data_IF_997986901154
#
_entry.id   IF_997986901154
#
_cell.length_a   1.000
_cell.length_b   1.000
_cell.length_c   1.000
_cell.angle_alpha   90.00
_cell.angle_beta   90.00
_cell.angle_gamma   90.00
#
_symmetry.space_group_name_H-M   'P 1'
#
loop_
_entity.id
_entity.type
_entity.pdbx_description
1 polymer ?
#
# COMPACT_ATOMS: atom_id res chain seq x y z
N UNK A 1 6.99 5.83 -5.51
CA UNK A 1 7.09 6.59 -6.53
C UNK A 1 6.23 5.81 -8.36
N UNK A 2 5.74 4.99 -8.28
CA UNK A 2 4.80 4.58 -9.37
C UNK A 2 3.21 4.97 -9.00
N UNK A 3 3.01 4.91 -8.35
CA UNK A 3 1.52 5.49 -7.62
C UNK A 3 1.68 7.16 -8.03
N UNK A 4 3.02 7.80 -7.31
CA UNK A 4 2.86 9.50 -7.24
C UNK A 4 3.14 9.79 -9.10
N UNK A 5 3.88 8.67 -9.80
CA UNK A 5 4.23 8.73 -11.24
C UNK A 5 2.68 8.83 -12.03
N UNK A 6 1.83 7.87 -11.78
CA UNK A 6 0.53 7.59 -11.92
C UNK A 6 -0.80 9.05 -12.09
N UNK A 7 -0.38 9.14 -11.12
CA UNK A 7 -1.43 10.53 -10.41
C UNK A 7 -0.78 11.83 -10.98
N UNK A 8 0.31 12.08 -11.32
CA UNK A 8 1.16 12.90 -11.30
C UNK A 8 0.33 12.84 -13.43
N UNK A 9 0.37 11.79 -13.90
CA UNK A 9 0.43 11.49 -15.18
C UNK A 9 -1.44 12.03 -15.40
N UNK A 10 -1.99 11.11 -14.75
CA UNK A 10 -3.46 11.10 -14.44
C UNK A 10 -4.29 12.72 -14.32
N UNK A 11 -3.17 13.78 -13.36
CA UNK A 11 -3.63 15.05 -13.76
C UNK A 11 -2.89 15.87 -14.40
N UNK A 12 -2.43 15.62 -15.60
CA UNK A 12 -2.14 16.05 -16.77
C UNK A 12 -0.47 16.41 -16.95
N UNK A 13 0.20 15.86 -15.75
CA UNK A 13 1.87 16.73 -15.46
C UNK A 13 2.47 15.27 -16.35
N UNK A 14 2.68 15.29 -17.33
CA UNK A 14 4.02 14.13 -18.16
C UNK A 14 5.03 14.05 -18.22
N UNK A 15 5.34 15.34 -18.49
CA UNK A 15 6.87 15.67 -18.21
C UNK A 15 7.45 14.95 -16.56
N UNK A 16 7.55 13.91 -16.43
CA UNK A 16 8.22 13.37 -15.41
C UNK A 16 8.91 12.41 -15.86
N UNK A 17 10.15 12.25 -15.28
CA UNK A 17 10.48 11.21 -15.02
C UNK A 17 10.94 10.40 -13.63
N UNK A 18 10.85 8.80 -13.44
CA UNK A 18 10.92 8.17 -12.52
C UNK A 18 12.15 7.61 -12.58
N UNK A 19 13.15 7.53 -12.07
CA UNK A 19 14.40 6.64 -11.91
C UNK A 19 14.14 5.51 -10.73
N UNK A 20 14.70 4.39 -11.06
CA UNK A 20 14.62 3.37 -10.09
C UNK A 20 16.09 2.82 -10.40
N UNK A 21 16.89 2.45 -8.77
CA UNK A 21 18.37 2.20 -8.76
C UNK A 21 18.46 0.81 -9.12
N UNK A 22 17.42 0.00 -9.20
CA UNK A 22 17.31 -1.25 -9.74
C UNK A 22 15.98 -1.97 -10.65
N UNK A 23 15.33 -2.99 -10.16
CA UNK A 23 14.25 -3.24 -11.08
C UNK A 23 13.24 -2.60 -10.50
N UNK A 24 11.52 -2.02 -11.10
CA UNK A 24 10.45 -1.87 -10.19
C UNK A 24 9.78 -3.09 -9.22
N UNK A 25 9.51 -2.85 -8.38
CA UNK A 25 9.42 -3.76 -7.49
C UNK A 25 10.47 -4.29 -6.35
N UNK A 26 11.97 -4.30 -6.70
CA UNK A 26 12.73 -5.19 -6.29
C UNK A 26 12.87 -4.74 -4.77
N UNK A 27 12.43 -3.49 -4.40
CA UNK A 27 12.87 -2.47 -3.26
C UNK A 27 12.34 -3.90 -2.02
N UNK A 28 11.22 -2.82 -1.31
CA UNK A 28 10.59 -3.22 -0.44
C UNK A 28 8.95 -3.63 -0.56
N UNK A 29 8.81 -3.46 -2.03
CA UNK A 29 7.15 -3.55 -2.34
C UNK A 29 6.96 -5.03 -2.68
N UNK A 30 8.00 -5.82 -2.89
CA UNK A 30 7.52 -7.45 -3.22
C UNK A 30 7.05 -8.03 -1.48
N UNK A 31 7.65 -7.64 -0.97
CA UNK A 31 7.39 -8.10 0.56
C UNK A 31 6.34 -7.82 1.05
N UNK A 32 5.75 -6.85 0.97
CA UNK A 32 4.12 -6.47 1.60
C UNK A 32 3.49 -7.96 1.56
N UNK A 33 2.46 -7.82 2.17
CA UNK A 33 1.48 -8.99 2.73
C UNK A 33 0.37 -8.75 1.51
N UNK A 34 0.20 -7.35 1.34
CA UNK A 34 -0.84 -7.35 0.39
C UNK A 34 -2.13 -7.32 0.90
N UNK A 35 -2.24 -6.74 2.07
CA UNK A 35 -3.14 -6.63 3.09
C UNK A 35 -4.03 -5.17 2.62
N UNK A 36 -5.11 -5.33 1.96
CA UNK A 36 -5.66 -3.50 1.55
C UNK A 36 -6.90 -3.43 2.94
N UNK A 37 -6.73 -2.75 3.87
CA UNK A 37 -8.12 -2.26 4.37
C UNK A 37 -8.35 -0.53 4.18
N UNK A 38 -9.66 -0.17 4.58
CA UNK A 38 -10.12 0.74 4.36
C UNK A 38 -10.10 1.72 5.42
N UNK A 39 -10.34 0.79 6.92
CA UNK A 39 -10.22 1.68 8.15
C UNK A 39 -9.15 1.75 8.15
N UNK A 40 -8.87 3.70 8.69
CA UNK A 40 -7.52 3.92 9.13
C UNK A 40 -7.91 4.53 10.68
N UNK A 41 -6.68 5.78 11.43
CA UNK A 41 -7.18 5.44 13.26
C UNK A 41 -7.84 7.19 12.83
N UNK A 42 -7.78 7.70 11.31
CA UNK A 42 -8.42 8.91 11.09
C UNK A 42 -9.12 9.32 9.77
N UNK A 43 -9.54 9.72 9.85
CA UNK A 43 -11.22 10.08 8.52
C UNK A 43 -10.01 10.56 7.57
N UNK A 44 -9.33 11.43 7.50
CA UNK A 44 -8.08 11.45 6.12
C UNK A 44 -7.58 10.52 5.90
N UNK A 45 -7.16 9.20 6.36
CA UNK A 45 -6.15 8.28 6.22
C UNK A 45 -7.26 7.97 5.64
N UNK A 46 -8.76 7.11 6.17
CA UNK A 46 -9.24 6.24 5.52
C UNK A 46 -9.98 6.86 4.49
N UNK A 47 -10.34 7.86 4.04
CA UNK A 47 -10.52 8.84 2.37
C UNK A 47 -9.34 8.17 1.59
N UNK A 48 -8.53 8.86 2.25
CA UNK A 48 -6.99 8.25 1.27
C UNK A 48 -6.79 5.91 0.81
N UNK A 49 -7.34 5.39 1.94
CA UNK A 49 -7.21 4.00 1.95
C UNK A 49 -8.99 3.98 1.30
N UNK A 50 -9.60 4.50 1.30
CA UNK A 50 -11.10 3.83 0.29
C UNK A 50 -10.61 4.49 -1.36
N UNK A 51 -10.16 5.40 -1.42
CA UNK A 51 -9.70 5.81 -2.64
C UNK A 51 -8.78 4.79 -3.14
N UNK A 52 -7.60 4.20 -2.47
CA UNK A 52 -6.81 3.31 -3.20
C UNK A 52 -7.62 1.81 -3.63
N UNK A 53 -8.84 1.35 -2.61
CA UNK A 53 -9.86 0.50 -2.98
C UNK A 53 -10.30 0.21 -4.41
N UNK A 54 -11.00 1.73 -4.58
CA UNK A 54 -11.57 2.22 -5.51
C UNK A 54 -10.79 2.36 -7.10
N UNK A 55 -9.42 2.73 -6.81
CA UNK A 55 -8.31 2.61 -8.11
C UNK A 55 -7.93 0.76 -8.12
N UNK A 56 -8.04 0.30 -7.23
CA UNK A 56 -7.30 -1.11 -7.79
C UNK A 56 -8.21 -1.96 -8.30
N UNK A 57 -9.24 -1.41 -7.69
CA UNK A 57 -10.53 -2.00 -8.71
C UNK A 57 -10.97 -1.97 -10.14
N UNK A 58 -10.27 -0.82 -10.27
CA UNK A 58 -10.42 -0.19 -11.94
C UNK A 58 -8.77 -0.39 -12.86
N UNK A 59 -7.74 -0.45 -12.04
CA UNK A 59 -6.68 -0.35 -12.72
C UNK A 59 -6.25 -1.84 -13.86
N UNK A 60 -6.99 -2.55 -13.65
CA UNK A 60 -6.90 -3.88 -14.58
C UNK A 60 -7.61 -3.37 -15.81
N UNK A 61 -8.72 -3.00 -15.76
CA UNK A 61 -9.48 -2.83 -16.73
C UNK A 61 -8.72 -1.21 -17.19
N UNK A 62 -8.03 -0.28 -17.01
CA UNK A 62 -7.52 0.66 -17.29
C UNK A 62 -6.19 0.39 -17.80
N UNK A 63 -5.28 -0.46 -17.45
CA UNK A 63 -4.03 -1.06 -17.92
C UNK A 63 -3.90 -2.14 -18.77
N UNK A 64 -4.88 -3.07 -18.28
CA UNK A 64 -4.34 -4.51 -19.33
C UNK A 64 -3.68 -5.35 -18.08
N UNK A 65 -3.02 -4.80 -17.46
CA UNK A 65 -2.53 -5.84 -16.14
C UNK A 65 -3.41 -6.37 -14.75
N UNK A 66 -3.17 -7.90 -14.55
CA UNK A 66 -3.72 -8.02 -13.70
C UNK A 66 -3.17 -6.96 -11.84
N UNK A 67 -3.71 -6.89 -10.97
CA UNK A 67 -3.50 -5.90 -9.97
C UNK A 67 -3.53 -6.87 -8.39
N UNK A 68 -3.74 -8.22 -8.92
CA UNK A 68 -4.48 -9.72 -7.86
C UNK A 68 -5.64 -9.12 -6.82
N UNK A 69 -6.03 -7.44 -7.42
CA UNK A 69 -6.92 -7.25 -6.19
C UNK A 69 -8.14 -8.24 -6.11
N UNK A 70 -8.57 -8.47 -5.15
CA UNK A 70 -9.63 -9.60 -4.19
C UNK A 70 -10.21 -8.40 -3.20
N UNK A 71 -11.91 -8.44 -3.51
CA UNK A 71 -12.51 -7.94 -2.24
C UNK A 71 -12.84 -9.43 -1.34
N UNK A 72 -12.38 -9.66 -0.69
CA UNK A 72 -12.18 -10.78 -0.04
C UNK A 72 -12.99 -10.20 1.49
N UNK A 73 -13.09 -9.37 1.55
CA UNK A 73 -12.92 -8.66 3.11
C UNK A 73 -12.23 -8.49 4.28
N UNK A 74 -12.54 -8.65 5.23
CA UNK A 74 -11.55 -8.46 6.76
C UNK A 74 -12.49 -8.81 7.80
N UNK A 75 -11.60 -9.74 8.58
CA UNK A 75 -12.34 -10.57 10.06
C UNK A 75 -11.24 -9.89 11.35
N UNK A 76 -11.58 -9.16 11.42
CA UNK A 76 -10.58 -8.42 13.08
C UNK A 76 -11.58 -8.85 14.26
N UNK A 77 -10.53 -10.38 14.74
CA UNK A 77 -10.84 -10.82 16.45
C UNK A 77 -10.69 -9.96 17.55
N UNK A 78 -11.72 -10.16 18.62
CA UNK A 78 -11.25 -10.08 19.67
C UNK A 78 -11.05 -11.04 20.91
N UNK A 79 -10.30 -11.55 21.02
CA UNK A 79 -10.03 -12.65 22.32
C UNK A 79 -10.19 -12.32 24.14
N UNK A 80 -10.36 -10.88 24.05
CA UNK A 80 -10.15 -10.22 25.35
C UNK A 80 -11.17 -9.34 25.44
N UNK A 81 -12.08 -9.17 26.62
CA UNK A 81 -12.80 -7.66 26.34
C UNK A 81 -12.78 -6.50 25.95
N UNK A 82 -11.45 -6.12 26.41
CA UNK A 82 -10.57 -5.19 26.67
C UNK A 82 -10.78 -4.82 24.97
N UNK A 83 -10.22 -6.04 24.12
CA UNK A 83 -10.03 -5.71 22.64
C UNK A 83 -11.63 -5.75 22.42
N UNK A 84 -12.27 -6.06 22.30
CA UNK A 84 -13.41 -6.01 21.94
C UNK A 84 -14.33 -4.79 22.29
N UNK A 85 -13.85 -3.70 23.23
CA UNK A 85 -14.09 -2.69 23.35
C UNK A 85 -13.63 -1.51 22.61
N UNK A 86 -12.43 -2.14 21.67
CA UNK A 86 -11.48 -1.44 21.01
C UNK A 86 -11.85 -1.29 19.76
N UNK A 87 -12.84 -2.95 19.36
CA UNK A 87 -13.66 -3.41 18.04
C UNK A 87 -14.78 -2.49 18.08
N UNK A 88 -15.67 -2.73 19.14
CA UNK A 88 -17.25 -1.70 19.15
C UNK A 88 -16.52 0.03 18.40
N UNK A 89 -15.67 0.45 19.16
CA UNK A 89 -15.21 1.92 19.33
C UNK A 89 -14.82 1.75 17.34
N UNK A 90 -13.71 1.15 17.05
CA UNK A 90 -13.22 0.63 15.70
C UNK A 90 -14.76 0.76 14.76
N UNK A 91 -15.85 0.13 14.86
CA UNK A 91 -17.21 -0.57 14.16
C UNK A 91 -17.54 1.27 14.25
N UNK A 92 -17.89 1.72 15.19
CA UNK A 92 -19.22 3.32 15.19
C UNK A 92 -17.84 4.26 14.41
N UNK A 93 -16.64 4.28 14.58
CA UNK A 93 -15.62 5.38 13.75
C UNK A 93 -15.84 4.87 11.85
N UNK A 94 -15.57 3.81 11.99
CA UNK A 94 -15.85 3.49 10.75
C UNK A 94 -17.45 3.57 10.05
N UNK A 95 -18.34 3.93 10.02
CA UNK A 95 -19.86 4.20 10.50
C UNK A 95 -19.53 5.47 10.10
N UNK A 96 -19.16 6.32 11.30
CA UNK A 96 -19.06 7.80 11.22
C UNK A 96 -18.09 8.62 10.01
N UNK A 97 -16.91 7.33 9.13
CA UNK A 97 -16.12 7.62 8.01
C UNK A 97 -17.01 7.41 6.77
N UNK A 98 -17.88 6.36 7.12
CA UNK A 98 -18.70 5.70 5.88
C UNK A 98 -17.72 4.44 5.11
N UNK A 99 -17.46 3.82 6.33
CA UNK A 99 -16.84 2.29 5.78
C UNK A 99 -17.88 1.70 6.76
N UNK A 100 -18.17 0.39 5.55
CA UNK A 100 -19.28 -0.73 6.27
C UNK A 100 -18.22 -1.54 7.05
N UNK A 101 -19.06 -1.48 8.33
CA UNK A 101 -18.41 -2.23 9.30
C UNK A 101 -19.71 -2.67 9.90
N UNK A 102 -19.31 -4.45 10.37
CA UNK A 102 -20.66 -4.90 11.38
C UNK A 102 -19.48 -5.46 12.51
N UNK A 103 -20.45 -5.28 13.76
CA UNK A 103 -20.28 -6.34 15.08
C UNK A 103 -20.50 -7.69 14.68
N UNK A 104 -19.92 -8.55 14.70
CA UNK A 104 -20.16 -9.81 14.60
C UNK A 104 -19.89 -11.01 15.49
N UNK A 105 -20.66 -12.26 15.77
CA UNK A 105 -19.95 -13.13 17.03
C UNK A 105 -18.84 -13.70 16.77
N UNK A 106 -18.27 -14.74 17.29
CA UNK A 106 -17.55 -15.66 17.73
C UNK A 106 -18.02 -16.60 16.36
N UNK A 107 -18.96 -17.25 15.89
CA UNK A 107 -19.69 -18.18 15.31
C UNK A 107 -20.17 -17.58 13.82
N UNK A 108 -20.03 -16.15 13.96
CA UNK A 108 -20.44 -15.58 12.51
C UNK A 108 -18.55 -15.32 12.26
N UNK A 109 -18.11 -15.43 12.68
CA UNK A 109 -16.62 -14.74 12.26
C UNK A 109 -15.64 -16.33 11.89
N UNK A 110 -16.06 -17.58 12.23
CA UNK A 110 -15.58 -18.79 11.98
C UNK A 110 -16.60 -19.04 11.09
N UNK A 111 -17.73 -19.11 10.37
CA UNK A 111 -18.21 -18.71 9.18
C UNK A 111 -17.69 -17.88 8.07
N UNK A 112 -17.16 -17.14 8.11
CA UNK A 112 -16.45 -16.23 7.18
C UNK A 112 -14.54 -16.46 7.28
N UNK A 113 -14.57 -17.70 8.32
CA UNK A 113 -13.11 -17.77 8.65
C UNK A 113 -12.77 -19.03 8.76
N UNK A 114 -13.52 -20.66 8.26
CA UNK A 114 -13.67 -21.50 8.67
C UNK A 114 -12.59 -22.47 9.30
N UNK A 115 -11.50 -21.99 8.86
CA UNK A 115 -9.38 -22.80 9.06
C UNK A 115 -9.74 -21.29 10.89
N UNK A 116 -10.23 -21.00 11.45
CA UNK A 116 -10.20 -19.93 12.37
C UNK A 116 -10.73 -20.85 13.76
N UNK A 117 -10.10 -20.72 15.02
CA UNK A 117 -10.18 -21.39 15.88
C UNK A 117 -11.36 -20.18 16.38
N UNK A 118 -12.48 -20.40 17.28
CA UNK A 118 -13.79 -19.45 17.52
C UNK A 118 -13.87 -19.54 19.21
N UNK A 119 -13.47 -20.88 20.07
CA UNK A 119 -13.97 -21.17 21.02
C UNK A 119 -13.34 -19.86 22.13
N UNK A 120 -12.32 -18.87 21.98
CA UNK A 120 -11.73 -18.63 22.93
C UNK A 120 -11.82 -16.87 22.17
N UNK A 121 -12.64 -16.81 21.20
CA UNK A 121 -12.92 -14.99 21.37
C UNK A 121 -14.14 -14.83 21.85
N UNK A 122 -14.22 -13.26 21.90
CA UNK A 122 -15.09 -12.50 22.55
C UNK A 122 -16.13 -11.64 21.50
N UNK A 123 -15.80 -11.62 20.47
CA UNK A 123 -16.16 -11.20 18.95
C UNK A 123 -15.24 -11.15 17.85
N UNK A 124 -16.06 -10.25 16.71
CA UNK A 124 -15.30 -9.58 15.91
C UNK A 124 -16.17 -8.58 14.85
N UNK A 125 -14.76 -7.81 14.20
CA UNK A 125 -15.57 -6.41 13.33
C UNK A 125 -15.74 -7.14 11.71
N UNK A 126 -16.45 -7.30 10.94
CA UNK A 126 -16.27 -7.43 9.60
C UNK A 126 -16.32 -6.43 8.93
N UNK A 127 -15.68 -6.28 7.71
CA UNK A 127 -15.56 -4.94 6.85
C UNK A 127 -15.08 -5.60 5.55
N UNK A 128 -16.96 -5.65 4.79
CA UNK A 128 -16.72 -5.83 3.41
C UNK A 128 -16.25 -5.48 2.28
N UNK A 129 -15.69 -4.17 2.42
CA UNK A 129 -15.10 -3.50 1.48
C UNK A 129 -13.52 -3.78 1.63
N UNK A 130 -12.81 -4.02 2.30
CA UNK A 130 -11.43 -4.54 2.56
C UNK A 130 -11.27 -5.95 1.35
N UNK A 131 -9.56 -6.28 1.49
CA UNK A 131 -9.68 -7.19 0.72
C UNK A 131 -7.83 -7.41 0.71
N UNK A 132 -7.69 -8.15 -0.44
CA UNK A 132 -5.98 -8.19 -0.97
C UNK A 132 -6.15 -7.74 -2.00
N UNK A 133 -4.31 -7.54 -2.23
CA UNK A 133 -3.81 -6.71 -3.49
C UNK A 133 -2.54 -8.23 -4.11
N UNK A 134 -2.16 -8.35 -4.80
CA UNK A 134 -0.99 -8.36 -5.23
C UNK A 134 0.29 -7.12 -5.45
N UNK A 135 1.25 -6.83 -4.39
CA UNK A 135 2.16 -5.89 -4.31
C UNK A 135 2.96 -5.34 -5.82
N UNK A 136 3.35 -6.11 -6.23
CA UNK A 136 3.95 -6.37 -6.94
C UNK A 136 3.50 -5.72 -8.55
N UNK A 137 2.37 -6.86 -8.56
CA UNK A 137 1.48 -6.66 -10.09
C UNK A 137 0.47 -5.06 -9.59
N UNK A 138 0.33 -4.67 -8.35
CA UNK A 138 -0.11 -3.80 -8.33
C UNK A 138 0.25 -1.97 -8.65
N UNK A 139 2.03 -2.19 -8.30
CA UNK A 139 3.06 -1.44 -8.26
C UNK A 139 3.12 -1.37 -9.95
N UNK A 140 3.27 -2.75 -10.66
CA UNK A 140 3.60 -2.45 -12.20
C UNK A 140 2.37 -2.07 -13.13
N UNK A 141 1.11 -2.59 -12.50
CA UNK A 141 -0.15 -2.09 -13.34
C UNK A 141 0.16 -0.28 -13.21
N UNK A 142 0.05 0.37 -12.20
CA UNK A 142 0.36 1.74 -11.77
C UNK A 142 1.41 2.14 -12.53
N UNK A 143 2.77 1.47 -12.72
CA UNK A 143 3.38 1.78 -13.58
C UNK A 143 3.27 1.71 -14.68
N UNK A 144 2.59 0.83 -15.33
CA UNK A 144 1.98 0.95 -16.97
C UNK A 144 0.90 1.96 -17.22
N UNK A 145 -0.14 2.22 -16.36
CA UNK A 145 -0.62 3.29 -16.16
C UNK A 145 -0.28 4.93 -16.47
N UNK A 146 1.00 5.03 -15.84
CA UNK A 146 1.65 5.94 -15.69
C UNK A 146 2.36 5.97 -17.39
N UNK A 147 3.38 4.91 -17.55
CA UNK A 147 3.32 4.99 -19.03
C UNK A 147 3.05 5.23 -20.09
N UNK A 148 1.34 4.61 -20.30
CA UNK A 148 0.52 4.84 -21.20
C UNK A 148 0.40 6.37 -21.39
N UNK A 149 0.69 7.12 -20.09
CA UNK A 149 0.15 8.75 -20.23
C UNK A 149 1.32 9.54 -20.61
N UNK A 150 2.56 8.98 -20.76
CA UNK A 150 4.16 9.28 -21.62
C UNK A 150 5.08 9.31 -20.60
N UNK A 151 4.84 9.28 -18.77
CA UNK A 151 5.66 9.03 -17.93
C UNK A 151 6.98 8.22 -18.73
N UNK A 152 7.93 8.53 -18.54
CA UNK A 152 9.50 8.19 -18.73
C UNK A 152 9.74 7.52 -17.23
N UNK A 153 10.00 6.14 -17.53
CA UNK A 153 10.81 5.46 -16.20
C UNK A 153 11.64 4.26 -16.47
N UNK A 154 12.98 4.55 -15.98
CA UNK A 154 14.10 4.12 -16.52
C UNK A 154 14.61 3.15 -14.99
N UNK A 155 14.96 2.34 -15.32
CA UNK A 155 15.50 1.21 -14.36
C UNK A 155 17.48 0.70 -14.62
N UNK A 156 17.74 0.63 -12.91
CA UNK A 156 19.32 0.72 -12.98
C UNK A 156 19.66 2.00 -13.43
N UNK A 157 19.28 2.79 -12.73
CA UNK A 157 19.64 4.03 -12.32
C UNK A 157 19.93 4.55 -11.16
N UNK A 158 20.91 4.22 -10.45
CA UNK A 158 21.27 4.98 -9.01
C UNK A 158 21.44 6.61 -9.34
N UNK A 159 20.88 7.03 -8.51
CA UNK A 159 21.28 8.28 -7.98
C UNK A 159 21.99 8.61 -6.66
N UNK A 160 23.12 9.36 -7.76
CA UNK A 160 24.59 9.74 -6.57
C UNK A 160 24.57 10.93 -5.75
N UNK A 161 23.57 11.95 -6.17
CA UNK A 161 23.89 13.01 -5.84
C UNK A 161 22.73 14.28 -5.88
N UNK A 162 21.89 14.94 -6.04
CA UNK A 162 20.97 16.19 -5.73
C UNK A 162 21.63 17.61 -6.09
N UNK A 163 21.48 18.05 -7.31
CA UNK A 163 22.15 19.31 -7.68
C UNK A 163 21.15 20.68 -6.73
N UNK A 164 21.83 21.22 -6.06
CA UNK A 164 21.12 22.69 -5.70
C UNK A 164 21.74 23.74 -6.43
N UNK A 165 20.55 24.32 -6.68
CA UNK A 165 21.29 26.12 -6.91
C UNK A 165 20.28 26.76 -6.25
N UNK A 166 20.69 27.96 -5.63
CA UNK A 166 20.06 28.69 -4.73
C UNK A 166 18.99 28.24 -3.84
N UNK A 167 19.61 27.24 -2.97
CA UNK A 167 18.95 26.66 -1.92
C UNK A 167 17.49 25.78 -2.41
N UNK A 168 17.31 25.60 -3.99
CA UNK A 168 16.89 24.86 -4.57
C UNK A 168 17.37 23.34 -5.24
N UNK A 169 16.38 22.15 -5.00
CA UNK A 169 16.65 21.02 -5.87
C UNK A 169 16.12 21.20 -7.31
N UNK A 170 17.47 21.04 -7.93
CA UNK A 170 16.87 21.43 -9.84
C UNK A 170 17.55 20.53 -10.38
N UNK A 171 17.52 19.07 -10.08
CA UNK A 171 18.27 17.87 -10.65
C UNK A 171 19.07 17.24 -9.79
N UNK A 172 19.17 15.88 -10.27
CA UNK A 172 19.65 14.78 -9.59
C UNK A 172 20.84 14.07 -10.81
N UNK A 173 22.41 13.58 -9.92
CA UNK A 173 22.94 13.06 -10.88
C UNK A 173 23.09 11.56 -10.51
N UNK A 174 23.70 10.96 -11.87
CA UNK A 174 23.55 9.74 -11.98
C UNK A 174 25.07 9.59 -12.20
N UNK A 175 25.59 8.32 -12.51
CA UNK A 175 26.42 7.72 -13.10
C UNK A 175 26.51 8.11 -14.65
N UNK A 176 24.97 7.20 -15.38
CA UNK A 176 24.27 8.02 -16.56
C UNK A 176 24.55 9.39 -17.33
N UNK A 177 24.87 10.27 -16.14
CA UNK A 177 24.09 11.55 -16.39
C UNK A 177 23.44 12.50 -15.93
N UNK A 178 23.46 14.00 -15.58
CA UNK A 178 22.65 13.95 -15.12
C UNK A 178 21.18 14.55 -15.54
N UNK A 179 20.19 14.77 -14.33
CA UNK A 179 18.67 14.81 -14.62
C UNK A 179 18.32 16.05 -14.42
N UNK A 180 17.82 16.80 -15.22
CA UNK A 180 17.40 18.37 -14.57
C UNK A 180 15.99 18.43 -14.24
N UNK A 181 15.19 18.79 -13.52
CA UNK A 181 14.19 19.04 -13.21
C UNK A 181 13.58 20.40 -12.10
N UNK A 182 12.17 20.82 -12.02
CA UNK A 182 11.53 21.74 -11.12
C UNK A 182 11.33 21.36 -9.93
N UNK A 183 10.79 20.34 -9.99
CA UNK A 183 10.04 19.25 -8.85
C UNK A 183 10.94 18.02 -8.91
N UNK A 184 11.43 17.44 -8.05
CA UNK A 184 12.79 16.35 -7.40
C UNK A 184 11.62 16.19 -6.27
N UNK A 185 10.44 14.78 -6.42
CA UNK A 185 9.93 14.08 -5.37
C UNK A 185 11.24 12.71 -4.88
N UNK A 186 11.12 13.24 -3.54
CA UNK A 186 11.50 11.40 -2.77
C UNK A 186 11.09 10.76 -2.36
N UNK A 187 10.81 9.37 -3.34
CA UNK A 187 10.48 7.95 -3.18
C UNK A 187 10.89 7.01 -2.82
N UNK A 188 12.45 7.33 -2.30
CA UNK A 188 13.47 6.24 -2.03
C UNK A 188 12.73 5.18 -0.92
N UNK A 189 11.59 5.21 -0.60
CA UNK A 189 11.59 4.04 0.53
C UNK A 189 12.39 3.46 1.61
N UNK A 190 12.72 2.93 1.90
CA UNK A 190 13.51 2.53 3.09
C UNK A 190 14.59 3.46 3.28
N UNK A 191 15.23 3.89 1.96
CA UNK A 191 16.56 4.79 1.66
C UNK A 191 16.28 6.20 1.70
N UNK A 192 15.09 6.65 2.02
CA UNK A 192 14.41 8.08 1.88
C UNK A 192 15.25 8.90 2.33
N UNK A 193 15.76 8.18 3.89
CA UNK A 193 16.59 9.30 4.47
C UNK A 193 17.96 9.59 3.80
N UNK A 194 18.87 8.24 3.27
CA UNK A 194 20.21 8.74 2.49
C UNK A 194 19.38 9.30 1.50
N UNK A 195 18.79 9.63 0.40
CA UNK A 195 18.61 10.40 -0.44
C UNK A 195 18.04 11.92 -0.18
N UNK A 196 17.17 11.69 1.06
CA UNK A 196 17.01 12.99 1.52
C UNK A 196 18.37 14.22 2.11
N UNK A 197 19.40 13.15 2.61
CA UNK A 197 21.14 14.07 3.23
C UNK A 197 21.63 13.97 2.25
N UNK A 198 21.21 13.74 0.62
CA UNK A 198 22.46 13.62 -0.29
C UNK A 198 21.58 15.68 -1.25
N UNK A 199 21.28 15.67 -0.23
CA UNK A 199 20.55 17.12 -0.68
C UNK A 199 20.24 18.40 0.87
N UNK A 200 21.14 17.86 1.86
CA UNK A 200 21.03 18.22 2.90
C UNK A 200 19.73 18.41 4.04
N UNK A 201 18.69 17.21 3.85
CA UNK A 201 17.32 17.35 4.08
C UNK A 201 17.50 16.12 5.37
N UNK A 202 16.61 16.38 6.04
CA UNK A 202 16.98 15.10 7.48
C UNK A 202 15.33 14.60 7.24
N UNK A 203 15.20 13.70 6.64
CA UNK A 203 14.16 13.27 6.81
C UNK A 203 13.65 11.83 7.81
N UNK A 204 13.18 12.18 8.93
CA UNK A 204 13.34 11.51 9.95
C UNK A 204 12.61 9.74 10.17
N UNK A 205 13.33 8.88 9.33
CA UNK A 205 12.56 7.52 8.88
C UNK A 205 13.47 6.68 9.29
N UNK A 206 13.63 5.92 9.80
CA UNK A 206 14.26 4.61 10.41
C UNK A 206 13.49 3.40 9.99
N UNK A 207 14.62 2.18 9.57
CA UNK A 207 13.82 0.98 8.58
C UNK A 207 14.08 0.02 9.98
N UNK A 208 12.98 -0.78 10.31
CA UNK A 208 12.74 -1.54 11.22
C UNK A 208 12.73 -2.44 10.59
N UNK A 209 13.20 -3.94 11.38
CA UNK A 209 12.86 -5.39 10.44
C UNK A 209 11.09 -5.83 10.93
N UNK A 210 10.65 -6.29 9.98
CA UNK A 210 9.29 -6.73 10.00
C UNK A 210 9.47 -8.70 9.24
N UNK A 211 8.87 -9.31 10.13
CA UNK A 211 8.70 -10.71 10.17
C UNK A 211 7.75 -11.50 9.50
N UNK A 212 8.05 -12.31 8.76
CA UNK A 212 6.58 -12.72 8.14
C UNK A 212 6.84 -13.98 7.89
N UNK A 213 5.67 -14.75 8.19
CA UNK A 213 6.26 -16.32 7.78
C UNK A 213 4.94 -16.79 6.33
N UNK A 214 5.81 -17.88 5.05
CA UNK A 214 4.85 -18.25 4.39
C UNK A 214 4.69 -19.58 4.48
N UNK A 215 3.62 -20.03 4.53
CA UNK A 215 3.13 -21.31 4.98
C UNK A 215 2.83 -22.37 3.90
N UNK A 216 3.05 -23.23 3.65
CA UNK A 216 2.80 -25.04 2.90
C UNK A 216 1.22 -24.27 2.82
N UNK A 217 0.72 -25.65 1.49
CA UNK A 217 -0.93 -25.01 1.41
C UNK A 217 -1.38 -25.87 2.69
N UNK A 218 -2.14 -25.12 3.35
CA UNK A 218 -3.49 -25.71 4.39
C UNK A 218 -4.79 -26.03 3.80
N UNK A 219 -5.38 -26.90 4.45
CA UNK A 219 -6.50 -27.41 3.87
C UNK A 219 -7.79 -26.23 4.38
N UNK A 220 -8.25 -25.93 3.39
CA UNK A 220 -9.31 -24.79 3.74
C UNK A 220 -9.07 -23.57 3.53
N UNK A 221 -7.97 -23.36 3.35
CA UNK A 221 -7.35 -21.98 2.95
C UNK A 221 -7.89 -22.13 1.57
N UNK A 222 -8.19 -20.82 1.23
CA UNK A 222 -8.94 -20.55 -0.98
C UNK A 222 -8.51 -18.80 -1.06
N UNK A 223 -8.59 -19.07 -2.22
CA UNK A 223 -8.43 -17.46 -2.65
C UNK A 223 -9.04 -16.25 -2.00
N UNK A 224 -10.43 -16.71 -1.65
CA UNK A 224 -11.39 -15.68 -1.56
C UNK A 224 -11.50 -15.80 -0.13
N UNK A 225 -10.56 -16.49 0.92
CA UNK A 225 -10.86 -16.17 2.19
C UNK A 225 -10.14 -15.05 2.76
N UNK A 226 -11.42 -14.81 3.43
CA UNK A 226 -11.05 -12.65 4.46
C UNK A 226 -9.47 -12.49 4.35
N UNK A 227 -9.12 -11.65 4.76
CA UNK A 227 -8.00 -11.07 5.59
C UNK A 227 -8.41 -11.40 7.20
N UNK A 228 -7.35 -11.60 8.33
CA UNK A 228 -7.50 -11.54 9.29
C UNK A 228 -6.60 -11.34 10.10
N UNK A 229 -7.49 -10.81 11.24
CA UNK A 229 -6.20 -9.88 11.92
C UNK A 229 -6.81 -10.42 13.41
N UNK A 230 -5.54 -10.96 13.97
CA UNK A 230 -5.49 -11.33 15.91
C UNK A 230 -4.15 -10.43 16.69
N UNK A 231 -4.58 -9.47 17.13
CA UNK A 231 -3.79 -8.30 17.17
C UNK A 231 -3.73 -8.45 18.98
#
# INVERSE_FOLDING_TARGET
GCSTAYHLAKMGKTDVVLLEQGKLTSGTTWHAAGLVGQMRPNRNMTVMSKYGIELYATLEAETGLATGWKQCGSVNVARTPERMKVLKKQATMANSFGVECHLISPREAGERYPVMRTDDLQGAIWLPGDGEANPADLCMSLAKGARNRGVKMVEDVEVTGVIIEGGRAVGVRTRQGDVRCEVLVNCAGQWARQFGALAGVNVPLYSAEHFYIVTGKIDGVHPMLPVMRDP
#
